data_IF_440824647475
#
_entry.id   IF_440824647475
#
_cell.length_a   1.000
_cell.length_b   1.000
_cell.length_c   1.000
_cell.angle_alpha   90.00
_cell.angle_beta   90.00
_cell.angle_gamma   90.00
#
_symmetry.space_group_name_H-M   'P 1'
#
loop_
_entity.id
_entity.type
_entity.pdbx_description
1 polymer ?
#
# COMPACT_ATOMS: atom_id res chain seq x y z
N UNK A 1 -1.88 37.67 -36.17
CA UNK A 1 -0.69 37.14 -36.34
C UNK A 1 -0.23 36.39 -34.33
N UNK A 2 -0.58 37.27 -33.53
CA UNK A 2 0.06 37.04 -31.83
C UNK A 2 -0.75 35.65 -31.65
N UNK A 3 -1.89 35.01 -31.82
CA UNK A 3 -2.67 33.75 -31.64
C UNK A 3 -2.02 32.33 -32.05
N UNK A 4 -1.08 32.67 -33.60
CA UNK A 4 -0.07 31.61 -33.75
C UNK A 4 0.46 31.09 -33.07
N UNK A 5 1.83 31.58 -32.65
CA UNK A 5 2.55 31.02 -31.48
C UNK A 5 1.94 30.77 -30.16
N UNK A 6 1.16 30.97 -29.73
CA UNK A 6 0.45 30.80 -28.72
C UNK A 6 -0.32 29.05 -28.89
N UNK A 7 -0.59 28.69 -30.15
CA UNK A 7 -1.62 27.68 -30.27
C UNK A 7 -0.37 26.69 -31.05
N UNK A 8 0.68 27.03 -31.37
CA UNK A 8 1.79 25.79 -31.39
C UNK A 8 2.55 25.98 -30.30
N UNK A 9 2.75 26.88 -29.02
CA UNK A 9 3.04 26.49 -27.70
C UNK A 9 2.24 25.45 -27.10
N UNK A 10 1.00 26.02 -27.26
CA UNK A 10 0.46 25.20 -26.53
C UNK A 10 -0.01 23.69 -27.23
N UNK A 11 0.36 23.54 -28.75
CA UNK A 11 0.30 22.33 -29.34
C UNK A 11 1.77 21.28 -29.07
N UNK A 12 2.46 22.06 -28.59
CA UNK A 12 4.10 21.32 -28.46
C UNK A 12 4.10 21.11 -26.77
N UNK A 13 2.83 22.00 -25.55
CA UNK A 13 2.92 21.40 -24.87
C UNK A 13 2.13 20.43 -24.24
N UNK A 14 0.74 19.97 -24.53
CA UNK A 14 -0.08 18.70 -24.99
C UNK A 14 0.96 17.45 -25.63
N UNK A 15 1.96 17.92 -26.83
CA UNK A 15 2.68 16.79 -27.05
C UNK A 15 3.68 16.05 -26.16
N UNK A 16 4.11 16.94 -25.24
CA UNK A 16 5.54 16.86 -23.80
C UNK A 16 4.39 16.24 -23.04
N UNK A 17 3.14 16.20 -22.56
CA UNK A 17 2.63 15.94 -21.36
C UNK A 17 2.32 14.55 -22.15
N UNK A 18 1.51 14.30 -23.06
CA UNK A 18 1.63 12.94 -23.92
C UNK A 18 2.40 11.98 -24.15
N UNK A 19 4.09 11.81 -24.33
CA UNK A 19 4.74 11.00 -23.72
C UNK A 19 4.37 9.97 -23.07
N UNK A 20 4.61 9.08 -23.09
CA UNK A 20 4.79 8.17 -21.91
C UNK A 20 5.97 7.92 -21.31
N UNK A 21 5.74 7.80 -19.88
CA UNK A 21 6.76 8.17 -18.50
C UNK A 21 7.51 6.33 -18.75
N UNK A 22 8.62 6.56 -19.69
CA UNK A 22 9.66 5.68 -20.03
C UNK A 22 10.46 5.35 -18.84
N UNK A 23 10.66 5.94 -17.62
CA UNK A 23 11.31 5.63 -16.38
C UNK A 23 10.45 4.34 -15.50
N UNK A 24 9.25 4.09 -15.83
CA UNK A 24 8.26 3.06 -15.09
C UNK A 24 8.60 1.96 -15.99
N UNK A 25 9.56 1.30 -15.22
CA UNK A 25 9.53 -0.50 -15.14
C UNK A 25 8.15 -1.55 -14.76
N UNK A 26 8.01 -2.01 -15.82
CA UNK A 26 6.88 -3.38 -15.22
C UNK A 26 7.15 -4.14 -14.56
N UNK A 27 8.53 -4.45 -14.76
CA UNK A 27 9.50 -5.82 -14.01
C UNK A 27 9.78 -5.30 -12.85
N UNK A 28 8.85 -6.28 -11.57
CA UNK A 28 9.01 -6.06 -10.63
C UNK A 28 9.76 -7.35 -9.71
N UNK A 29 10.57 -8.09 -10.48
CA UNK A 29 11.49 -9.49 -10.17
C UNK A 29 12.14 -8.81 -8.62
N UNK A 30 12.15 -9.60 -8.33
CA UNK A 30 13.24 -9.31 -6.94
C UNK A 30 12.63 -9.60 -5.48
N UNK A 31 13.40 -9.18 -4.29
CA UNK A 31 13.35 -9.59 -2.95
C UNK A 31 12.90 -8.32 -2.46
N UNK A 32 11.44 -7.84 -2.29
CA UNK A 32 11.01 -6.83 -1.56
C UNK A 32 10.63 -7.27 -0.06
N UNK A 33 11.53 -6.14 0.70
CA UNK A 33 11.46 -5.68 1.95
C UNK A 33 10.49 -4.72 2.42
N UNK A 34 9.50 -5.48 2.75
CA UNK A 34 8.61 -4.95 3.93
C UNK A 34 9.41 -3.30 4.45
N UNK A 35 9.19 -1.80 4.76
CA UNK A 35 10.30 -0.77 4.47
C UNK A 35 8.68 0.15 5.55
N UNK A 36 9.44 0.61 6.91
CA UNK A 36 8.48 0.99 8.37
C UNK A 36 9.04 2.32 8.35
N UNK A 37 8.52 3.65 7.62
CA UNK A 37 9.25 4.73 7.50
C UNK A 37 8.43 5.82 8.55
N UNK A 38 7.25 6.19 7.91
CA UNK A 38 6.75 7.08 8.96
C UNK A 38 5.82 6.68 10.10
N UNK A 39 5.25 5.25 9.82
CA UNK A 39 4.62 4.80 11.11
C UNK A 39 5.25 3.61 11.87
N UNK A 40 6.06 3.40 12.02
CA UNK A 40 6.61 2.23 12.73
C UNK A 40 6.40 1.87 13.30
N UNK A 41 5.90 2.43 14.59
CA UNK A 41 4.75 1.55 15.55
C UNK A 41 3.34 0.88 15.66
N UNK A 42 3.06 2.21 14.69
CA UNK A 42 1.55 1.52 14.48
C UNK A 42 1.23 -0.14 13.97
N UNK A 43 2.70 0.52 12.10
CA UNK A 43 2.11 -0.61 11.26
C UNK A 43 3.11 -1.90 11.43
N UNK A 44 4.48 -1.74 11.96
CA UNK A 44 5.63 -2.45 11.67
C UNK A 44 6.06 -2.71 13.40
N UNK A 45 5.90 -2.23 14.31
CA UNK A 45 6.05 -2.38 15.78
C UNK A 45 4.75 -3.29 16.55
N UNK A 46 4.76 -2.47 17.62
CA UNK A 46 3.64 -3.24 18.96
C UNK A 46 2.09 -3.41 18.23
N UNK A 47 1.89 -2.95 17.22
CA UNK A 47 0.55 -2.38 16.81
C UNK A 47 0.08 -1.08 16.90
N UNK A 48 -1.18 -0.42 16.81
CA UNK A 48 -1.65 0.63 17.28
C UNK A 48 -1.83 0.83 18.33
N UNK A 49 -1.58 2.11 19.46
CA UNK A 49 -1.90 1.98 20.78
C UNK A 49 -3.36 1.45 21.26
N UNK A 50 -3.49 1.39 21.96
CA UNK A 50 -5.27 0.89 22.63
C UNK A 50 -5.34 2.73 23.02
N UNK A 51 -6.66 3.19 22.48
CA UNK A 51 -7.13 4.14 22.44
C UNK A 51 -6.62 5.31 21.65
N UNK A 52 -5.63 4.99 21.05
CA UNK A 52 -5.50 6.09 19.88
C UNK A 52 -5.91 5.94 18.70
N UNK A 53 -6.89 7.19 18.61
CA UNK A 53 -7.55 7.00 17.41
C UNK A 53 -6.91 7.70 16.57
N UNK A 54 -5.80 8.43 16.48
CA UNK A 54 -5.70 9.76 15.29
C UNK A 54 -5.77 9.27 14.23
N UNK A 55 -6.48 10.65 13.68
CA UNK A 55 -6.91 10.04 12.30
C UNK A 55 -8.02 9.12 11.69
N UNK A 56 -8.74 8.75 12.82
CA UNK A 56 -9.88 7.63 12.61
C UNK A 56 -11.25 8.22 12.56
N UNK A 57 -12.11 8.84 11.77
CA UNK A 57 -13.21 9.17 12.27
C UNK A 57 -14.32 8.87 12.75
N UNK A 58 -14.11 8.70 14.12
CA UNK A 58 -14.99 7.89 15.16
C UNK A 58 -16.39 8.81 14.93
N UNK A 59 -17.53 8.42 15.38
CA UNK A 59 -18.65 8.94 15.73
C UNK A 59 -19.07 8.69 17.39
N UNK A 60 -19.76 8.86 18.59
CA UNK A 60 -19.95 8.48 19.54
C UNK A 60 -20.24 6.76 19.94
N UNK A 61 -20.79 6.21 18.91
CA UNK A 61 -21.04 5.16 18.95
C UNK A 61 -20.14 3.86 18.28
N UNK A 62 -18.75 4.74 17.40
CA UNK A 62 -17.52 4.26 16.95
C UNK A 62 -16.75 3.78 18.33
N UNK A 63 -16.45 4.70 18.85
CA UNK A 63 -16.13 4.97 20.34
C UNK A 63 -16.32 4.21 21.44
N UNK A 64 -17.31 4.21 21.24
CA UNK A 64 -18.18 2.65 22.25
C UNK A 64 -17.69 1.67 22.17
N UNK A 65 -17.77 1.27 20.82
CA UNK A 65 -17.15 0.11 20.62
C UNK A 65 -15.66 -0.32 20.70
N UNK A 66 -14.99 0.49 20.17
CA UNK A 66 -13.39 0.68 20.77
C UNK A 66 -13.23 0.76 21.54
N UNK A 67 -14.06 1.51 22.59
CA UNK A 67 -13.77 1.35 24.30
C UNK A 67 -14.56 0.40 24.92
N UNK A 68 -15.24 -0.48 24.15
CA UNK A 68 -15.60 -1.87 24.80
C UNK A 68 -14.91 -3.34 24.55
N UNK A 69 -14.20 -3.12 23.40
CA UNK A 69 -13.72 -4.26 22.96
C UNK A 69 -12.38 -4.52 23.49
N UNK A 70 -12.22 -6.02 23.89
CA UNK A 70 -10.84 -5.96 24.30
C UNK A 70 -10.00 -6.83 23.07
N UNK A 71 -9.49 -5.93 23.21
CA UNK A 71 -7.71 -6.40 21.69
C UNK A 71 -7.35 -8.03 22.59
N UNK A 72 -7.04 -8.95 23.73
CA UNK A 72 -6.71 -9.93 24.26
C UNK A 72 -7.82 -10.80 23.47
N UNK A 73 -9.01 -10.48 22.44
CA UNK A 73 -9.69 -11.88 22.04
C UNK A 73 -8.78 -12.32 20.99
N UNK A 74 -8.14 -11.65 20.60
CA UNK A 74 -7.35 -12.37 19.39
C UNK A 74 -5.91 -13.10 20.01
N UNK A 75 -5.58 -13.22 21.20
CA UNK A 75 -4.53 -13.98 21.88
C UNK A 75 -5.20 -15.17 22.36
N UNK A 76 -7.00 -15.85 22.16
CA UNK A 76 -7.63 -16.74 22.47
C UNK A 76 -7.28 -18.14 21.45
N UNK A 77 -7.53 -18.74 22.24
CA UNK A 77 -7.03 -20.20 21.29
C UNK A 77 -8.37 -20.75 20.25
N UNK A 78 -9.14 -20.21 20.44
CA UNK A 78 -10.64 -20.44 19.61
C UNK A 78 -10.36 -19.01 18.75
N UNK A 79 -9.68 -18.40 18.43
CA UNK A 79 -9.68 -17.19 17.79
C UNK A 79 -8.89 -17.44 16.56
N UNK A 80 -7.74 -18.07 16.79
CA UNK A 80 -6.54 -18.33 15.67
C UNK A 80 -7.29 -18.37 14.54
N UNK A 81 -8.36 -18.55 13.68
CA UNK A 81 -8.68 -19.12 12.84
C UNK A 81 -9.24 -18.10 11.98
N UNK A 82 -9.89 -17.31 12.87
CA UNK A 82 -10.13 -16.03 12.79
C UNK A 82 -9.27 -15.07 11.76
N UNK A 83 -9.96 -14.65 10.31
CA UNK A 83 -9.27 -13.64 9.77
C UNK A 83 -9.29 -12.66 10.30
N UNK A 84 -7.74 -12.55 10.41
CA UNK A 84 -7.16 -10.90 10.84
C UNK A 84 -7.93 -9.47 10.33
N UNK A 85 -8.51 -8.27 11.25
CA UNK A 85 -9.24 -7.41 10.15
C UNK A 85 -8.31 -6.61 9.38
N UNK A 86 -8.39 -5.62 8.13
CA UNK A 86 -8.07 -5.34 7.20
C UNK A 86 -6.37 -4.84 7.57
N UNK A 87 -6.27 -3.84 8.64
CA UNK A 87 -5.45 -3.25 8.96
C UNK A 87 -3.92 -4.02 9.14
N UNK A 88 -4.40 -5.40 9.93
CA UNK A 88 -3.53 -6.27 9.75
C UNK A 88 -2.69 -7.67 8.35
N UNK A 89 -3.57 -7.10 7.35
CA UNK A 89 -3.49 -7.85 6.37
C UNK A 89 -1.82 -7.17 5.36
N UNK A 90 -1.53 -5.66 5.64
CA UNK A 90 -0.18 -5.59 4.97
C UNK A 90 0.61 -5.60 6.05
N UNK A 91 0.84 -6.72 6.88
CA UNK A 91 1.53 -7.14 7.80
C UNK A 91 1.81 -8.82 6.98
N UNK A 92 0.52 -9.06 6.67
CA UNK A 92 0.61 -10.77 6.06
C UNK A 92 1.58 -11.04 5.38
N UNK A 93 1.43 -9.85 4.20
CA UNK A 93 2.31 -10.38 2.85
C UNK A 93 4.04 -10.03 3.10
N UNK A 94 4.29 -9.37 4.47
CA UNK A 94 5.64 -9.50 4.64
C UNK A 94 6.48 -8.98 3.53
N UNK A 95 8.10 -9.29 3.61
CA UNK A 95 8.79 -9.25 2.32
C UNK A 95 8.44 -10.58 1.76
N UNK A 96 8.17 -10.20 0.16
CA UNK A 96 8.20 -10.89 -1.15
C UNK A 96 9.17 -11.21 -1.67
N UNK A 97 9.39 -12.31 -2.33
CA UNK A 97 9.89 -12.46 -3.37
C UNK A 97 9.51 -12.96 -5.15
N UNK A 98 9.61 -11.72 -5.86
CA UNK A 98 8.72 -12.65 -6.79
C UNK A 98 10.06 -12.87 -7.82
N UNK A 99 9.55 -13.68 -8.32
CA UNK A 99 10.52 -14.67 -9.61
C UNK A 99 9.82 -14.52 -10.87
N UNK A 100 10.42 -14.31 -11.97
CA UNK A 100 9.98 -14.52 -13.17
C UNK A 100 10.12 -16.35 -13.17
N UNK A 101 9.01 -16.80 -14.04
CA UNK A 101 9.11 -17.84 -14.56
C UNK A 101 9.64 -17.66 -16.16
N UNK A 102 10.87 -18.52 -16.19
CA UNK A 102 11.29 -18.67 -17.83
C UNK A 102 12.19 -19.70 -17.76
N UNK A 103 11.31 -20.37 -19.34
CA UNK A 103 10.92 -21.26 -20.25
C UNK A 103 13.01 -21.70 -19.69
N UNK A 104 13.10 -22.86 -19.47
CA UNK A 104 14.51 -23.74 -19.16
C UNK A 104 15.02 -24.47 -20.59
N UNK A 105 14.81 -24.07 -21.57
CA UNK A 105 14.85 -24.51 -23.06
C UNK A 105 14.70 -23.91 -24.09
N UNK A 106 13.89 -22.69 -24.26
CA UNK A 106 13.65 -21.34 -25.19
C UNK A 106 14.60 -20.49 -24.41
N UNK A 107 14.30 -20.33 -23.14
CA UNK A 107 14.79 -18.93 -22.20
C UNK A 107 13.58 -17.55 -22.39
N UNK A 108 12.70 -17.90 -23.05
CA UNK A 108 11.16 -17.20 -23.20
C UNK A 108 10.96 -16.70 -21.96
N UNK A 109 10.39 -15.77 -21.54
CA UNK A 109 9.42 -15.35 -20.28
C UNK A 109 8.13 -15.36 -21.05
#
# INVERSE_FOLDING_TARGET
MKRFPALLFLFAAVLWVSLPARAQTTDFYGEWANRCTEDYIARCGMGEQLGDYLGVPLNAAGRMRAETSDVAEWGLPEFQCRPHPSPYQWRAANGMRITKEINPISREL
#
